data_IF_862407654631
#
_entry.id   IF_862407654631
#
_cell.length_a   1.000
_cell.length_b   1.000
_cell.length_c   1.000
_cell.angle_alpha   90.00
_cell.angle_beta   90.00
_cell.angle_gamma   90.00
#
_symmetry.space_group_name_H-M   'P 1'
#
loop_
_entity.id
_entity.type
_entity.pdbx_description
1 polymer ?
#
# COMPACT_ATOMS: atom_id res chain seq x y z
N UNK A 1 17.10 36.29 -23.56
CA UNK A 1 15.81 34.94 -23.41
C UNK A 1 14.67 35.71 -22.25
N UNK A 2 13.67 35.68 -22.25
CA UNK A 2 12.87 35.45 -20.94
C UNK A 2 12.74 34.16 -20.40
N UNK A 3 13.04 34.50 -19.06
CA UNK A 3 13.13 32.32 -17.99
C UNK A 3 11.43 32.41 -18.50
N UNK A 4 10.95 31.21 -18.55
CA UNK A 4 9.93 31.09 -18.26
C UNK A 4 9.30 30.64 -16.80
N UNK A 5 8.71 31.12 -16.73
CA UNK A 5 7.71 30.94 -15.10
C UNK A 5 6.84 30.32 -14.79
N UNK A 6 7.46 29.43 -13.64
CA UNK A 6 6.61 27.88 -13.21
C UNK A 6 6.60 27.81 -11.71
N UNK A 7 5.73 27.35 -11.11
CA UNK A 7 5.77 27.09 -9.81
C UNK A 7 6.88 26.42 -9.52
N UNK A 8 7.53 26.42 -8.69
CA UNK A 8 8.78 25.80 -7.92
C UNK A 8 7.61 24.70 -6.73
N UNK A 9 7.81 23.16 -7.15
CA UNK A 9 7.23 22.41 -6.11
C UNK A 9 8.62 22.13 -5.61
N UNK A 10 8.33 21.82 -3.83
CA UNK A 10 9.66 21.82 -2.77
C UNK A 10 8.55 20.37 -2.15
N UNK A 11 9.34 19.39 -3.49
CA UNK A 11 8.80 17.71 -2.94
C UNK A 11 9.74 16.89 -2.91
N UNK A 12 10.55 16.03 -2.45
CA UNK A 12 10.75 15.07 -2.41
C UNK A 12 10.41 13.94 -3.61
N UNK A 13 11.23 13.96 -4.84
CA UNK A 13 10.82 12.84 -5.88
C UNK A 13 10.59 11.50 -5.06
N UNK A 14 9.29 10.88 -5.29
CA UNK A 14 9.42 9.58 -5.00
C UNK A 14 10.43 8.40 -5.17
N UNK A 15 10.94 7.52 -4.37
CA UNK A 15 12.34 6.87 -4.53
C UNK A 15 11.48 5.66 -4.88
N UNK A 16 11.50 4.32 -6.00
CA UNK A 16 10.64 3.01 -5.60
C UNK A 16 11.65 2.30 -5.03
N UNK A 17 10.82 0.93 -4.94
CA UNK A 17 12.03 -0.18 -4.45
C UNK A 17 13.10 -0.57 -5.58
N UNK A 18 14.26 -0.87 -5.23
CA UNK A 18 15.28 -1.47 -6.66
C UNK A 18 14.38 -2.31 -7.00
N UNK A 19 15.17 -2.55 -8.33
CA UNK A 19 13.97 -3.33 -9.36
C UNK A 19 15.40 -3.78 -9.75
N UNK A 20 16.62 -3.21 -10.28
CA UNK A 20 17.21 -4.33 -11.13
C UNK A 20 18.89 -3.76 -10.56
N UNK A 21 19.33 -4.98 -10.68
CA UNK A 21 21.41 -4.73 -10.33
C UNK A 21 21.44 -4.73 -11.96
N UNK A 22 22.81 -3.66 -12.27
CA UNK A 22 23.56 -3.92 -12.69
C UNK A 22 24.77 -4.84 -13.41
N UNK A 23 24.67 -5.73 -14.67
CA UNK A 23 24.70 -6.54 -15.08
C UNK A 23 24.37 -7.91 -14.51
N UNK A 24 23.29 -8.10 -13.75
CA UNK A 24 22.20 -8.98 -12.94
C UNK A 24 21.60 -9.72 -13.94
N UNK A 25 21.15 -11.05 -14.29
CA UNK A 25 20.19 -11.20 -15.20
C UNK A 25 18.76 -12.00 -14.22
N UNK A 26 19.36 -12.54 -13.12
CA UNK A 26 18.45 -13.17 -12.47
C UNK A 26 18.40 -12.13 -10.94
N UNK A 27 17.29 -11.52 -11.21
CA UNK A 27 17.14 -10.91 -9.65
C UNK A 27 15.76 -11.29 -9.06
N UNK A 28 15.96 -11.31 -7.78
CA UNK A 28 14.65 -12.00 -6.75
C UNK A 28 14.25 -10.61 -5.98
N UNK A 29 13.18 -10.04 -6.43
CA UNK A 29 12.38 -8.79 -5.86
C UNK A 29 11.57 -8.74 -5.16
N UNK A 30 12.42 -8.73 -4.03
CA UNK A 30 10.97 -8.79 -2.57
C UNK A 30 11.21 -7.45 -1.71
N UNK A 31 11.36 -6.16 -2.40
CA UNK A 31 11.04 -4.84 -2.70
C UNK A 31 9.75 -4.24 -2.25
N UNK A 32 9.02 -4.48 -3.41
CA UNK A 32 7.89 -3.78 -3.49
C UNK A 32 6.42 -3.76 -3.29
N UNK A 33 6.12 -5.30 -2.57
CA UNK A 33 5.36 -5.55 -1.88
C UNK A 33 4.09 -6.31 -3.52
N UNK A 34 4.35 -6.64 -4.44
CA UNK A 34 4.04 -7.36 -5.61
C UNK A 34 3.52 -8.64 -4.64
N UNK A 35 2.35 -9.07 -5.13
CA UNK A 35 1.96 -10.96 -5.34
C UNK A 35 2.95 -11.32 -5.36
N UNK A 36 2.97 -12.52 -4.56
CA UNK A 36 3.42 -13.73 -4.98
C UNK A 36 3.49 -14.93 -5.59
N UNK A 37 2.29 -14.91 -6.18
CA UNK A 37 1.36 -15.70 -7.18
C UNK A 37 1.41 -15.10 -8.29
N UNK A 38 1.51 -14.06 -8.13
CA UNK A 38 1.28 -13.04 -9.90
C UNK A 38 0.13 -12.57 -9.75
N UNK A 39 -0.79 -12.48 -10.99
CA UNK A 39 -2.46 -12.58 -11.36
C UNK A 39 -3.00 -13.96 -11.29
N UNK A 40 -4.26 -13.61 -11.06
CA UNK A 40 -5.12 -15.12 -11.13
C UNK A 40 -5.45 -15.89 -12.59
N UNK A 41 -5.46 -17.03 -12.52
CA UNK A 41 -5.77 -17.94 -13.90
C UNK A 41 -6.62 -16.79 -14.47
N UNK A 42 -8.13 -16.54 -13.82
CA UNK A 42 -9.08 -15.78 -15.02
C UNK A 42 -8.72 -14.32 -15.49
N UNK A 43 -7.82 -14.01 -14.91
CA UNK A 43 -7.32 -12.37 -15.26
C UNK A 43 -6.32 -12.65 -16.16
N UNK A 44 -5.10 -14.20 -16.35
CA UNK A 44 -4.14 -13.91 -16.97
C UNK A 44 -5.17 -14.55 -18.62
N UNK A 45 -6.37 -15.11 -18.53
CA UNK A 45 -7.20 -15.35 -19.44
C UNK A 45 -7.78 -14.45 -20.11
N UNK A 46 -8.01 -13.62 -19.53
CA UNK A 46 -9.15 -12.39 -20.09
C UNK A 46 -7.89 -11.75 -20.57
N UNK A 47 -6.69 -10.87 -20.35
CA UNK A 47 -5.47 -10.09 -20.72
C UNK A 47 -5.37 -10.85 -21.69
N UNK A 48 -4.83 -12.27 -22.18
CA UNK A 48 -4.52 -12.61 -23.61
C UNK A 48 -5.67 -12.90 -24.28
N UNK A 49 -6.68 -13.37 -24.00
CA UNK A 49 -7.93 -12.89 -25.12
C UNK A 49 -8.24 -11.17 -25.56
N UNK A 50 -7.45 -10.13 -25.23
CA UNK A 50 -7.90 -9.09 -25.96
C UNK A 50 -7.30 -8.75 -27.22
N UNK A 51 -7.78 -8.76 -28.19
CA UNK A 51 -7.55 -8.54 -29.29
C UNK A 51 -7.22 -7.04 -29.89
N UNK A 52 -8.52 -6.28 -29.35
CA UNK A 52 -8.74 -4.64 -30.04
C UNK A 52 -8.51 -3.34 -29.09
N UNK A 53 -7.75 -2.54 -29.11
CA UNK A 53 -7.24 -1.41 -27.81
C UNK A 53 -7.24 -0.40 -28.94
N UNK A 54 -8.12 -0.29 -30.19
CA UNK A 54 -8.13 1.17 -30.46
C UNK A 54 -9.64 2.10 -30.27
N UNK A 55 -10.42 1.51 -29.19
CA UNK A 55 -11.40 2.13 -28.82
C UNK A 55 -11.42 2.35 -27.49
N UNK A 56 -11.75 3.59 -26.99
CA UNK A 56 -11.27 4.13 -25.96
C UNK A 56 -12.63 3.42 -24.83
N UNK A 57 -12.02 2.68 -23.58
CA UNK A 57 -13.10 2.40 -22.88
C UNK A 57 -13.97 3.01 -22.12
N UNK A 58 -15.33 2.35 -21.16
CA UNK A 58 -16.03 3.20 -20.55
C UNK A 58 -15.31 4.19 -19.48
N UNK A 59 -15.17 5.74 -19.49
CA UNK A 59 -15.06 6.50 -19.27
C UNK A 59 -15.80 6.37 -17.50
N UNK A 60 -16.65 5.55 -17.56
CA UNK A 60 -17.51 5.59 -16.42
C UNK A 60 -17.40 4.38 -15.27
N UNK A 61 -16.18 3.44 -16.21
CA UNK A 61 -16.39 1.99 -15.43
C UNK A 61 -16.95 0.78 -14.69
N UNK A 62 -18.65 1.29 -15.61
CA UNK A 62 -19.65 0.51 -14.87
C UNK A 62 -19.10 -1.14 -14.48
N UNK A 63 -18.77 -1.51 -15.78
CA UNK A 63 -18.73 -2.59 -15.58
C UNK A 63 -17.97 -3.13 -13.98
N UNK A 64 -16.85 -2.51 -13.73
CA UNK A 64 -15.64 -3.13 -12.78
C UNK A 64 -16.79 -2.84 -11.34
N UNK A 65 -17.22 -1.62 -11.38
CA UNK A 65 -17.90 -0.44 -10.34
C UNK A 65 -19.33 -1.39 -10.20
N UNK A 66 -19.98 -2.22 -10.72
CA UNK A 66 -20.98 -2.98 -10.89
C UNK A 66 -20.30 -4.57 -9.80
N UNK A 67 -19.42 -4.55 -9.95
CA UNK A 67 -18.77 -6.32 -9.93
C UNK A 67 -18.52 -5.75 -8.24
N UNK A 68 -17.51 -4.58 -7.91
CA UNK A 68 -17.24 -3.99 -6.72
C UNK A 68 -18.48 -4.12 -5.88
N UNK A 69 -19.44 -3.72 -6.43
CA UNK A 69 -20.39 -3.18 -5.76
C UNK A 69 -21.39 -4.66 -5.63
N UNK A 70 -21.25 -5.24 -5.88
CA UNK A 70 -21.89 -6.77 -5.67
C UNK A 70 -20.79 -7.67 -4.79
N UNK A 71 -19.53 -7.87 -4.78
CA UNK A 71 -18.60 -8.53 -3.90
C UNK A 71 -18.44 -7.74 -2.75
N UNK A 72 -18.55 -6.41 -2.70
CA UNK A 72 -18.22 -5.35 -1.32
C UNK A 72 -20.05 -5.31 -0.36
N UNK A 73 -21.17 -5.61 -1.19
CA UNK A 73 -22.04 -4.97 -0.46
C UNK A 73 -22.26 -3.66 -0.53
N UNK A 74 -21.79 -3.11 -1.47
CA UNK A 74 -21.76 -1.68 -0.84
C UNK A 74 -22.13 -0.59 -2.40
N UNK A 75 -22.98 0.71 -2.14
CA UNK A 75 -23.79 1.28 -2.89
C UNK A 75 -22.51 1.88 -4.50
N UNK A 76 -23.08 1.02 -5.46
CA UNK A 76 -22.56 1.33 -6.88
C UNK A 76 -21.93 2.88 -6.73
N UNK A 77 -22.90 3.95 -6.72
CA UNK A 77 -22.60 5.67 -6.66
C UNK A 77 -22.18 6.12 -5.60
N UNK A 78 -21.44 5.15 -5.00
CA UNK A 78 -20.38 5.59 -3.82
C UNK A 78 -18.82 4.99 -4.14
N UNK A 79 -19.10 4.60 -5.32
CA UNK A 79 -17.26 3.89 -5.95
C UNK A 79 -17.02 4.87 -6.87
N UNK A 80 -15.55 5.24 -6.44
CA UNK A 80 -14.78 5.30 -8.44
C UNK A 80 -13.50 4.37 -8.26
N UNK A 81 -13.54 4.60 -9.35
CA UNK A 81 -12.04 3.84 -10.08
C UNK A 81 -10.76 4.47 -9.97
N UNK A 82 -9.95 4.40 -9.99
CA UNK A 82 -8.72 4.99 -10.81
C UNK A 82 -7.63 4.17 -10.79
N UNK A 83 -6.78 5.17 -11.40
CA UNK A 83 -5.00 4.38 -11.84
C UNK A 83 -4.19 3.69 -10.76
N UNK A 84 -4.69 3.00 -10.27
CA UNK A 84 -4.34 2.86 -8.84
C UNK A 84 -4.84 3.79 -7.68
N UNK A 85 -5.26 3.40 -6.62
CA UNK A 85 -5.59 4.17 -5.56
C UNK A 85 -4.32 5.12 -5.31
N UNK A 86 -3.49 5.52 -5.92
CA UNK A 86 -2.58 6.83 -5.70
C UNK A 86 -3.29 7.91 -6.40
N UNK A 87 -3.79 7.67 -7.59
CA UNK A 87 -4.87 8.96 -8.23
C UNK A 87 -5.79 8.99 -7.67
N UNK A 88 -6.82 8.67 -6.76
CA UNK A 88 -7.54 8.64 -6.08
C UNK A 88 -7.30 9.20 -5.02
N UNK A 89 -6.27 9.08 -4.14
CA UNK A 89 -4.94 9.80 -3.10
C UNK A 89 -5.13 10.81 -3.95
N UNK A 90 -4.64 11.21 -5.16
CA UNK A 90 -4.38 12.50 -5.66
C UNK A 90 -5.73 13.20 -6.23
N UNK A 91 -6.67 12.96 -6.54
CA UNK A 91 -8.16 13.51 -6.75
C UNK A 91 -8.32 13.61 -4.86
N UNK A 92 -8.63 13.13 -4.13
CA UNK A 92 -8.52 13.38 -2.86
C UNK A 92 -8.36 14.61 -2.29
N UNK A 93 -6.74 14.52 -2.64
CA UNK A 93 -6.01 16.07 -2.23
C UNK A 93 -6.58 17.05 -3.01
N UNK A 94 -6.74 17.32 -4.07
CA UNK A 94 -7.25 18.14 -5.34
C UNK A 94 -8.72 18.62 -4.74
N UNK A 95 -9.28 17.64 -4.45
CA UNK A 95 -10.57 18.36 -3.87
C UNK A 95 -10.99 19.03 -2.78
N UNK A 96 -10.13 18.38 -1.31
CA UNK A 96 -10.18 18.81 0.14
C UNK A 96 -9.00 19.66 0.58
N UNK A 97 -8.42 19.85 -0.61
CA UNK A 97 -7.25 20.79 0.23
C UNK A 97 -6.54 22.09 -0.64
N UNK A 98 -6.40 23.21 0.07
CA UNK A 98 -5.83 24.21 -0.26
C UNK A 98 -4.69 24.98 -0.04
N UNK A 99 -3.92 25.80 -0.39
CA UNK A 99 -2.72 26.12 0.68
C UNK A 99 -3.21 26.94 1.58
N UNK A 100 -2.55 26.44 2.92
CA UNK A 100 -2.55 26.77 4.50
C UNK A 100 -3.39 25.90 5.01
N UNK A 101 -4.10 25.00 4.28
CA UNK A 101 -4.61 23.82 5.03
C UNK A 101 -3.99 22.85 5.44
N UNK A 102 -3.71 21.95 6.40
CA UNK A 102 -3.06 20.96 7.15
C UNK A 102 -3.77 19.11 7.00
N UNK A 103 -2.99 18.75 7.03
CA UNK A 103 -3.42 17.11 6.72
C UNK A 103 -2.03 16.22 7.56
N UNK A 104 -3.14 15.57 8.13
CA UNK A 104 -2.26 14.22 9.40
C UNK A 104 -1.71 13.30 8.07
N UNK A 105 -0.46 12.74 8.64
CA UNK A 105 0.29 11.44 7.98
C UNK A 105 0.88 11.12 9.13
N UNK A 106 0.19 9.82 9.60
CA UNK A 106 1.30 9.04 10.65
C UNK A 106 2.47 9.05 10.15
N UNK A 107 3.84 8.96 11.08
CA UNK A 107 5.13 9.57 10.52
C UNK A 107 5.60 8.69 9.82
N UNK A 108 5.29 7.43 9.54
CA UNK A 108 6.05 6.05 8.78
C UNK A 108 5.12 5.70 7.98
N UNK A 109 4.47 6.52 7.10
CA UNK A 109 2.94 5.98 6.64
C UNK A 109 3.44 6.28 5.25
N UNK A 110 2.37 5.59 4.13
CA UNK A 110 3.04 5.34 3.03
C UNK A 110 3.11 7.70 1.85
N UNK A 111 4.15 7.32 1.54
CA UNK A 111 5.61 8.73 1.64
C UNK A 111 4.16 9.31 0.48
N UNK A 112 3.40 8.52 -0.87
CA UNK A 112 2.25 9.59 -1.98
C UNK A 112 1.50 10.65 -0.84
N UNK A 113 1.02 10.35 0.41
CA UNK A 113 -0.10 10.86 1.40
C UNK A 113 0.47 12.43 1.40
N UNK A 114 2.21 12.34 2.01
CA UNK A 114 2.30 13.54 1.84
C UNK A 114 2.86 14.53 0.65
N UNK A 115 3.66 13.24 -0.38
CA UNK A 115 3.35 14.36 -1.66
C UNK A 115 2.44 14.60 -2.11
N UNK A 116 1.45 13.96 -2.47
CA UNK A 116 0.25 14.64 -3.09
C UNK A 116 0.05 16.21 -2.21
N UNK A 117 -0.28 15.56 -0.67
CA UNK A 117 -0.49 17.41 -0.33
C UNK A 117 0.20 18.37 -0.34
N UNK A 118 1.71 18.29 -0.30
CA UNK A 118 2.90 19.51 -0.37
C UNK A 118 2.49 19.76 -1.95
N UNK A 119 2.31 19.13 -3.12
CA UNK A 119 1.86 18.97 -4.48
C UNK A 119 0.97 20.52 -4.44
N UNK A 120 -0.16 20.46 -3.82
CA UNK A 120 -1.12 21.26 -3.23
C UNK A 120 -0.66 22.59 -2.58
N UNK A 121 0.27 22.13 -1.95
CA UNK A 121 0.48 23.20 -1.04
C UNK A 121 -0.01 23.35 0.28
N UNK A 122 -0.69 22.34 0.92
CA UNK A 122 -0.66 22.01 2.41
C UNK A 122 -0.11 21.96 3.11
N UNK A 123 -0.22 22.14 4.42
CA UNK A 123 1.07 21.45 5.29
C UNK A 123 0.48 19.91 6.06
N UNK A 124 1.78 19.18 5.99
CA UNK A 124 1.60 17.63 6.19
C UNK A 124 2.26 17.70 7.74
N UNK A 125 1.35 17.88 8.47
CA UNK A 125 1.45 17.19 10.24
C UNK A 125 1.47 15.74 10.95
N UNK A 126 3.03 15.92 11.16
CA UNK A 126 3.34 14.23 11.43
C UNK A 126 2.40 14.14 12.81
N UNK A 127 1.71 12.64 12.72
CA UNK A 127 1.63 12.19 14.20
C UNK A 127 2.96 10.96 14.52
N UNK A 128 3.22 11.55 16.16
CA UNK A 128 4.09 10.06 15.98
C UNK A 128 3.37 8.55 16.42
N UNK A 129 3.73 7.51 16.10
CA UNK A 129 4.10 6.81 16.24
C UNK A 129 4.75 5.74 16.88
N UNK A 130 3.90 4.71 18.18
CA UNK A 130 4.55 3.72 19.37
C UNK A 130 5.00 2.60 18.90
N UNK A 131 6.30 2.46 19.20
CA UNK A 131 6.85 1.24 18.33
C UNK A 131 6.31 0.89 16.57
N UNK A 132 6.57 1.82 16.26
CA UNK A 132 6.26 1.86 14.44
C UNK A 132 4.08 1.72 14.57
N UNK A 133 3.62 1.66 15.30
CA UNK A 133 2.16 1.54 14.95
C UNK A 133 1.86 2.69 15.85
N UNK A 134 0.69 3.17 14.86
CA UNK A 134 0.08 4.73 14.96
C UNK A 134 -0.81 4.62 15.90
N UNK A 135 -0.69 5.96 16.65
CA UNK A 135 -1.60 6.26 18.26
C UNK A 135 -2.50 7.23 17.48
N UNK A 136 -4.04 6.43 18.41
CA UNK A 136 -4.65 7.13 18.24
C UNK A 136 -4.32 8.67 18.99
N UNK A 137 -4.42 8.73 19.97
CA UNK A 137 -3.84 9.81 21.04
C UNK A 137 -2.95 10.76 20.31
N UNK A 138 -1.46 10.50 19.62
CA UNK A 138 -1.26 11.07 18.83
C UNK A 138 -1.63 11.92 17.34
N UNK A 139 -2.62 11.28 16.93
CA UNK A 139 -3.61 11.56 15.42
C UNK A 139 -4.24 12.52 15.94
N UNK A 140 -5.01 12.71 17.22
CA UNK A 140 -5.76 13.82 18.01
C UNK A 140 -5.26 14.94 18.18
N UNK A 141 -3.88 14.40 19.04
CA UNK A 141 -3.49 15.72 19.61
C UNK A 141 -2.96 17.09 18.64
N UNK A 142 -2.43 16.33 17.11
CA UNK A 142 -2.45 16.87 16.22
C UNK A 142 -3.89 17.82 15.48
N UNK A 143 -4.55 17.81 15.74
CA UNK A 143 -5.92 18.25 14.82
C UNK A 143 -5.86 19.66 15.49
N UNK A 144 -6.19 20.08 14.49
CA UNK A 144 -6.20 21.75 14.28
C UNK A 144 -7.31 22.53 14.00
N UNK A 145 -7.56 23.62 13.54
CA UNK A 145 -8.86 24.03 12.57
C UNK A 145 -8.81 24.14 11.42
N UNK A 146 -7.22 24.03 10.88
CA UNK A 146 -6.97 24.10 9.53
C UNK A 146 -6.84 22.24 8.97
N UNK A 147 -7.39 21.40 9.93
CA UNK A 147 -7.29 20.09 9.76
C UNK A 147 -8.14 19.58 8.87
N UNK A 148 -7.60 19.29 7.51
CA UNK A 148 -9.17 18.88 6.83
C UNK A 148 -9.06 17.33 6.35
N UNK A 149 -7.70 16.58 6.49
CA UNK A 149 -7.93 15.11 5.82
C UNK A 149 -6.69 14.50 6.88
N UNK A 150 -7.30 13.35 7.43
CA UNK A 150 -6.38 12.95 7.96
C UNK A 150 -6.35 11.21 7.60
N UNK A 151 -4.88 10.69 6.69
CA UNK A 151 -4.75 9.92 6.42
C UNK A 151 -4.28 8.86 6.76
N UNK A 152 -4.48 7.19 6.82
CA UNK A 152 -4.59 6.02 7.95
C UNK A 152 -4.49 4.69 6.87
N UNK A 153 -3.30 4.44 6.93
CA UNK A 153 -2.78 2.92 6.03
C UNK A 153 -3.12 1.62 7.10
N UNK A 154 -3.66 0.80 6.76
CA UNK A 154 -4.43 0.15 7.40
C UNK A 154 -4.50 -0.97 7.09
N UNK A 155 -3.67 -2.29 6.99
CA UNK A 155 -2.61 -2.20 7.53
C UNK A 155 -1.48 -1.32 7.42
N UNK A 156 -0.42 -0.78 8.10
CA UNK A 156 0.63 0.29 7.18
C UNK A 156 1.44 -0.13 6.98
N UNK A 157 1.76 0.21 5.58
CA UNK A 157 2.85 0.49 4.98
C UNK A 157 3.65 1.49 5.57
N UNK A 158 5.19 1.45 5.81
CA UNK A 158 5.82 0.18 5.86
C UNK A 158 5.95 -0.68 7.05
N UNK A 159 5.39 -0.45 7.89
CA UNK A 159 5.23 -1.06 9.42
C UNK A 159 4.89 -2.32 9.23
N UNK A 160 3.86 -2.69 8.94
CA UNK A 160 3.32 -3.70 8.98
C UNK A 160 2.25 -3.93 10.20
N UNK A 161 2.03 -2.59 10.91
CA UNK A 161 1.16 -2.51 12.11
C UNK A 161 -0.27 -2.01 11.85
N UNK A 162 -0.96 -2.49 12.41
CA UNK A 162 -2.76 -1.95 12.35
C UNK A 162 -3.36 -1.31 13.49
N UNK A 163 -4.35 -0.71 13.40
CA UNK A 163 -5.24 -0.17 14.47
C UNK A 163 -6.25 -1.01 14.58
N UNK A 164 -6.86 -1.92 15.37
CA UNK A 164 -7.56 -2.82 15.75
C UNK A 164 -9.46 -2.31 15.50
N UNK A 165 -9.92 -2.65 15.18
CA UNK A 165 -11.78 -2.48 15.13
C UNK A 165 -11.86 -1.27 15.86
N UNK A 166 -11.43 -1.13 17.60
CA UNK A 166 -12.04 -0.37 18.66
C UNK A 166 -11.48 0.75 18.46
N UNK A 167 -9.76 0.59 18.08
CA UNK A 167 -9.04 1.62 18.02
C UNK A 167 -9.59 2.68 16.89
N UNK A 168 -9.93 2.03 15.67
CA UNK A 168 -10.64 2.79 14.21
C UNK A 168 -11.78 3.33 14.61
N UNK A 169 -12.79 2.87 15.29
CA UNK A 169 -14.01 3.28 16.22
C UNK A 169 -13.92 4.62 16.95
N UNK A 170 -12.85 4.43 17.82
CA UNK A 170 -12.28 5.73 18.87
C UNK A 170 -11.91 7.19 18.12
N UNK A 171 -10.91 6.46 16.81
CA UNK A 171 -10.26 7.64 16.26
C UNK A 171 -11.49 8.54 15.39
N UNK A 172 -12.56 8.09 15.11
CA UNK A 172 -13.52 8.35 13.75
C UNK A 172 -14.72 9.15 14.73
N UNK A 173 -14.76 8.44 16.06
CA UNK A 173 -15.73 9.30 17.20
C UNK A 173 -14.98 10.52 17.53
N UNK A 174 -14.11 10.33 17.89
CA UNK A 174 -13.25 11.38 18.37
C UNK A 174 -12.95 12.92 17.56
N UNK A 175 -12.63 12.30 16.08
CA UNK A 175 -12.14 13.29 15.33
C UNK A 175 -13.70 13.69 14.82
N UNK A 176 -13.19 15.38 14.28
CA UNK A 176 -14.38 16.54 14.12
C UNK A 176 -15.10 15.80 12.73
N UNK A 177 -16.58 16.03 12.75
CA UNK A 177 -17.05 15.85 11.81
C UNK A 177 -16.97 16.23 10.28
N UNK A 178 -16.20 17.03 10.38
CA UNK A 178 -15.51 18.12 9.07
C UNK A 178 -14.26 17.42 8.61
N UNK A 179 -13.71 16.36 9.28
CA UNK A 179 -12.50 16.06 8.84
C UNK A 179 -12.80 14.89 8.12
N UNK A 180 -11.92 14.47 6.86
CA UNK A 180 -12.09 13.89 6.04
C UNK A 180 -11.07 12.75 6.69
N UNK A 181 -11.66 11.14 7.18
CA UNK A 181 -10.64 10.34 7.12
C UNK A 181 -10.54 9.49 6.33
N UNK A 182 -9.38 8.96 5.52
CA UNK A 182 -8.71 8.45 4.57
C UNK A 182 -8.18 7.13 5.28
N UNK A 183 -9.02 6.28 5.09
CA UNK A 183 -8.58 4.71 5.18
C UNK A 183 -7.86 4.10 4.12
N UNK A 184 -6.71 4.35 3.98
CA UNK A 184 -6.19 2.90 2.98
C UNK A 184 -5.80 1.18 3.41
N UNK A 185 -7.00 0.29 2.75
CA UNK A 185 -7.03 -0.69 3.05
C UNK A 185 -6.40 -1.42 2.04
N UNK A 186 -5.16 -1.02 1.40
CA UNK A 186 -4.93 -2.04 0.24
C UNK A 186 -3.86 -3.51 0.60
N UNK A 187 -4.72 -3.44 1.59
CA UNK A 187 -3.85 -4.85 2.05
C UNK A 187 -4.55 -5.37 3.15
N UNK A 188 -5.99 -4.86 2.79
CA UNK A 188 -6.94 -6.05 3.92
C UNK A 188 -6.90 -7.26 3.82
N UNK A 189 -7.02 -7.78 2.20
CA UNK A 189 -7.26 -9.04 1.68
C UNK A 189 -6.10 -9.87 2.38
N UNK A 190 -4.99 -9.40 2.93
CA UNK A 190 -3.98 -10.49 3.84
C UNK A 190 -4.64 -10.49 5.17
N UNK A 191 -5.44 -9.77 5.97
CA UNK A 191 -5.79 -9.47 7.09
C UNK A 191 -6.05 -11.09 7.81
N UNK A 192 -6.28 -11.58 8.88
CA UNK A 192 -6.66 -12.65 9.33
C UNK A 192 -6.79 -12.73 10.81
N UNK A 193 -6.22 -11.29 11.62
CA UNK A 193 -6.56 -11.51 12.82
C UNK A 193 -8.15 -10.78 13.17
N UNK A 194 -8.46 -11.63 13.92
CA UNK A 194 -9.93 -10.79 14.56
C UNK A 194 -10.21 -9.43 15.11
N UNK A 195 -9.08 -9.34 15.70
CA UNK A 195 -9.11 -7.87 16.01
C UNK A 195 -9.24 -6.86 15.12
N UNK A 196 -9.33 -7.17 13.88
CA UNK A 196 -8.78 -6.18 12.54
C UNK A 196 -10.65 -6.11 12.28
N UNK A 197 -11.10 -5.15 11.34
CA UNK A 197 -11.90 -4.90 10.11
C UNK A 197 -11.38 -3.87 9.63
N UNK A 198 -11.96 -4.08 8.17
CA UNK A 198 -11.35 -2.86 7.11
C UNK A 198 -12.35 -1.59 7.15
N UNK A 199 -11.55 -0.43 6.82
CA UNK A 199 -13.02 0.63 6.84
C UNK A 199 -14.18 0.38 6.25
N UNK A 200 -14.32 -0.29 5.27
CA UNK A 200 -15.41 -0.43 4.22
C UNK A 200 -16.47 -0.76 5.06
N UNK A 201 -15.75 -2.15 5.96
CA UNK A 201 -16.85 -2.70 6.49
C UNK A 201 -17.73 -1.98 7.97
N UNK A 202 -16.58 -1.33 8.55
CA UNK A 202 -17.00 -0.11 9.64
C UNK A 202 -17.67 0.98 8.95
N UNK A 203 -17.22 1.78 8.46
CA UNK A 203 -17.57 3.12 7.79
C UNK A 203 -18.42 2.70 6.48
N UNK A 204 -19.11 2.60 5.94
CA UNK A 204 -19.62 2.53 4.47
C UNK A 204 -20.30 3.13 4.08
N UNK A 205 -21.67 3.66 5.41
CA UNK A 205 -22.49 4.36 5.96
C UNK A 205 -22.17 5.73 6.57
N UNK A 206 -20.92 6.14 6.78
CA UNK A 206 -20.46 7.52 7.22
C UNK A 206 -19.94 8.40 6.30
N UNK A 207 -20.33 9.71 5.96
CA UNK A 207 -19.83 10.69 5.02
C UNK A 207 -18.76 11.34 4.79
N UNK A 208 -18.09 11.04 6.32
CA UNK A 208 -17.12 11.85 6.29
C UNK A 208 -15.71 10.75 6.38
N UNK A 209 -15.67 9.29 5.97
CA UNK A 209 -14.87 8.18 5.61
C UNK A 209 -14.82 8.36 4.45
N UNK A 210 -13.42 8.18 3.86
CA UNK A 210 -13.28 7.76 2.49
C UNK A 210 -12.10 6.36 2.91
N UNK A 211 -12.45 5.50 1.94
CA UNK A 211 -11.47 4.00 1.80
C UNK A 211 -11.30 3.85 0.23
N UNK A 212 -9.46 3.48 0.46
CA UNK A 212 -8.94 2.94 -0.71
C UNK A 212 -8.73 1.82 -0.54
N UNK A 213 -8.90 1.36 -2.14
CA UNK A 213 -8.30 -0.36 -2.53
C UNK A 213 -7.50 -0.45 -3.49
N UNK A 214 -6.61 -1.38 -3.88
CA UNK A 214 -6.01 -1.55 -5.02
C UNK A 214 -6.11 -2.60 -5.19
N UNK A 215 -6.06 -3.17 -6.81
CA UNK A 215 -5.71 -4.47 -7.48
C UNK A 215 -4.48 -4.45 -7.59
N UNK A 216 -2.97 -3.93 -6.63
CA UNK A 216 -1.70 -4.16 -7.24
C UNK A 216 -1.38 -5.01 -6.04
N UNK A 217 -1.95 -5.45 -5.38
CA UNK A 217 -1.76 -6.72 -3.95
C UNK A 217 -1.89 -7.79 -4.63
N UNK A 218 -3.09 -8.28 -3.85
CA UNK A 218 -3.09 -9.63 -3.80
C UNK A 218 -4.06 -10.32 -4.55
N UNK A 219 -4.24 -9.14 -5.65
CA UNK A 219 -5.10 -9.61 -7.17
C UNK A 219 -3.84 -9.55 -8.15
N UNK A 220 -2.54 -9.39 -7.62
CA UNK A 220 -1.61 -9.42 -8.71
C UNK A 220 -1.40 -8.84 -10.17
N UNK A 221 -2.49 -7.42 -9.83
CA UNK A 221 -2.25 -6.38 -11.30
C UNK A 221 -1.86 -5.58 -10.98
N UNK A 222 -0.36 -5.42 -10.27
CA UNK A 222 0.40 -4.21 -10.10
C UNK A 222 0.87 -3.08 -11.29
N UNK A 223 1.34 -3.95 -12.35
CA UNK A 223 1.29 -2.85 -13.82
C UNK A 223 -0.11 -2.58 -14.33
N UNK A 224 -0.84 -3.04 -14.36
CA UNK A 224 -2.08 -2.82 -15.19
C UNK A 224 -2.25 -0.90 -14.21
N UNK A 225 -2.12 -1.09 -13.36
CA UNK A 225 -2.45 0.27 -12.66
C UNK A 225 -3.96 0.34 -12.59
N UNK A 226 -4.48 0.04 -11.80
CA UNK A 226 -6.00 0.01 -11.27
C UNK A 226 -6.18 -0.19 -9.76
N UNK A 227 -6.94 0.78 -9.01
CA UNK A 227 -7.33 1.05 -7.56
C UNK A 227 -8.83 1.35 -7.79
N UNK A 228 -9.30 1.44 -6.32
CA UNK A 228 -10.63 2.31 -6.22
C UNK A 228 -11.14 3.08 -4.77
N UNK A 229 -12.20 3.55 -4.81
CA UNK A 229 -12.03 4.31 -3.67
C UNK A 229 -13.30 4.31 -3.28
N UNK A 230 -14.07 4.61 -2.21
CA UNK A 230 -15.37 4.35 -1.90
C UNK A 230 -15.74 5.41 -0.58
N UNK A 231 -16.56 6.29 -0.61
CA UNK A 231 -16.82 7.38 0.08
C UNK A 231 -18.39 7.98 0.23
N UNK A 232 -18.67 8.97 0.19
CA UNK A 232 -20.20 9.64 -0.39
C UNK A 232 -20.59 9.52 -1.14
N UNK A 233 -21.31 9.75 -1.71
CA UNK A 233 -22.17 9.88 -2.57
C UNK A 233 -21.45 11.36 -3.38
N UNK A 234 -21.92 12.19 -2.46
CA UNK A 234 -21.55 13.41 -2.72
C UNK A 234 -19.64 13.70 -3.10
N UNK A 235 -19.38 13.11 -2.44
CA UNK A 235 -17.70 12.98 -2.41
C UNK A 235 -17.22 12.64 -3.76
N UNK A 236 -17.84 11.34 -4.14
CA UNK A 236 -17.38 10.77 -5.49
C UNK A 236 -18.16 11.52 -6.91
N UNK A 237 -19.42 12.32 -6.36
CA UNK A 237 -19.55 12.93 -7.56
C UNK A 237 -18.91 14.11 -8.16
N UNK A 238 -18.52 15.21 -7.05
CA UNK A 238 -17.16 15.92 -7.10
C UNK A 238 -16.01 15.29 -7.94
N UNK A 239 -15.03 14.16 -7.39
CA UNK A 239 -14.32 13.48 -7.84
C UNK A 239 -14.58 13.15 -9.14
N UNK A 240 -15.56 12.47 -9.59
CA UNK A 240 -16.25 12.33 -11.27
C UNK A 240 -15.69 13.63 -12.01
N UNK A 241 -15.95 14.51 -11.79
CA UNK A 241 -15.63 15.84 -12.18
C UNK A 241 -14.17 16.42 -12.53
N UNK A 242 -13.48 15.94 -11.81
CA UNK A 242 -11.97 16.40 -11.87
C UNK A 242 -11.02 15.19 -12.38
N UNK A 243 -11.29 13.88 -11.87
CA UNK A 243 -10.99 13.05 -12.83
C UNK A 243 -10.47 12.88 -14.49
N UNK A 244 -9.13 12.98 -14.35
CA UNK A 244 -8.74 12.28 -16.34
C UNK A 244 -10.01 11.62 -16.86
N UNK A 245 -10.74 11.88 -17.93
CA UNK A 245 -11.14 11.03 -18.61
C UNK A 245 -10.49 9.95 -19.25
N UNK A 246 -11.10 8.30 -19.33
CA UNK A 246 -10.82 7.49 -19.80
C UNK A 246 -9.43 7.04 -18.82
N UNK A 247 -9.08 7.25 -17.67
CA UNK A 247 -8.10 7.33 -16.86
C UNK A 247 -8.29 5.65 -16.28
N UNK A 248 -8.77 4.96 -16.69
CA UNK A 248 -8.67 3.46 -16.68
C UNK A 248 -8.57 2.69 -17.56
N UNK A 249 -7.57 1.96 -18.19
CA UNK A 249 -7.17 1.18 -19.46
C UNK A 249 -8.36 -0.10 -19.65
N UNK A 250 -8.60 -0.56 -20.90
CA UNK A 250 -10.12 -1.26 -20.99
C UNK A 250 -9.15 -2.85 -20.32
N UNK A 251 -7.78 -3.44 -20.62
CA UNK A 251 -7.33 -4.59 -20.34
C UNK A 251 -7.16 -4.85 -18.54
N UNK A 252 -6.73 -3.57 -17.75
CA UNK A 252 -7.06 -3.30 -16.55
C UNK A 252 -8.50 -3.17 -16.01
N UNK A 253 -9.21 -2.62 -16.63
CA UNK A 253 -10.87 -2.96 -16.20
C UNK A 253 -11.13 -4.70 -16.25
N UNK A 254 -11.32 -5.26 -17.38
CA UNK A 254 -11.41 -6.41 -17.83
C UNK A 254 -11.19 -7.88 -16.86
N UNK A 255 -9.54 -7.69 -16.47
CA UNK A 255 -8.88 -7.87 -15.65
C UNK A 255 -8.83 -7.91 -14.44
N UNK A 256 -9.68 -6.75 -13.84
CA UNK A 256 -9.82 -6.18 -12.40
C UNK A 256 -11.74 -7.46 -12.11
N UNK A 257 -12.09 -6.98 -13.04
CA UNK A 257 -13.20 -7.56 -13.21
C UNK A 257 -13.08 -9.45 -12.68
N UNK A 258 -12.36 -10.13 -13.72
CA UNK A 258 -12.16 -11.28 -13.42
C UNK A 258 -11.50 -11.64 -12.02
N UNK A 259 -10.54 -10.67 -11.65
CA UNK A 259 -9.80 -11.18 -10.73
C UNK A 259 -10.50 -10.92 -9.23
N UNK A 260 -11.50 -10.05 -8.99
CA UNK A 260 -12.54 -10.15 -8.32
C UNK A 260 -13.49 -11.29 -8.32
N UNK A 261 -13.76 -12.09 -9.28
CA UNK A 261 -14.58 -13.28 -9.51
C UNK A 261 -13.58 -14.33 -8.73
N UNK A 262 -12.48 -14.18 -8.81
CA UNK A 262 -11.56 -15.55 -8.27
C UNK A 262 -11.53 -15.59 -6.62
N UNK A 263 -12.44 -16.21 -6.11
CA UNK A 263 -12.27 -16.20 -4.67
C UNK A 263 -11.14 -16.96 -4.88
N UNK A 264 -10.96 -18.51 -5.20
CA UNK A 264 -10.03 -19.44 -4.93
C UNK A 264 -8.35 -19.11 -4.96
N UNK A 265 -8.42 -18.01 -6.19
CA UNK A 265 -7.03 -17.33 -5.88
C UNK A 265 -6.87 -16.75 -5.08
N UNK A 266 -7.42 -15.84 -4.41
CA UNK A 266 -7.06 -14.55 -3.60
C UNK A 266 -7.04 -15.76 -2.14
N UNK A 267 -7.97 -16.80 -1.91
CA UNK A 267 -7.75 -17.59 -0.30
C UNK A 267 -6.22 -18.75 -0.69
N UNK A 268 -6.00 -18.83 -1.98
CA UNK A 268 -4.53 -19.56 -2.27
C UNK A 268 -3.67 -18.31 -2.12
N UNK A 269 -3.32 -17.64 -2.31
CA UNK A 269 -2.63 -16.01 -2.12
C UNK A 269 -3.04 -15.77 -0.40
N UNK A 270 -3.78 -15.74 0.17
CA UNK A 270 -3.58 -15.69 1.63
C UNK A 270 -2.83 -16.72 2.35
N UNK A 271 -3.23 -18.34 2.32
CA UNK A 271 -2.58 -19.12 2.59
C UNK A 271 -1.31 -19.47 2.25
N UNK A 272 -0.90 -19.11 1.22
CA UNK A 272 0.93 -19.03 0.56
C UNK A 272 1.49 -17.76 1.63
N UNK A 273 1.02 -16.75 1.51
CA UNK A 273 1.06 -15.47 2.40
C UNK A 273 1.37 -16.18 3.80
N UNK A 274 0.86 -16.15 4.16
CA UNK A 274 0.98 -16.86 5.97
C UNK A 274 1.45 -17.90 5.83
N UNK A 275 2.17 -18.67 5.48
CA UNK A 275 3.01 -19.93 5.61
C UNK A 275 3.78 -19.55 5.36
N UNK A 276 4.60 -18.61 4.40
CA UNK A 276 5.74 -18.28 4.29
C UNK A 276 6.34 -17.22 5.14
N UNK A 277 5.26 -16.11 5.18
CA UNK A 277 6.00 -15.17 6.06
C UNK A 277 5.99 -15.87 8.07
N UNK A 278 4.81 -17.06 8.08
CA UNK A 278 5.50 -17.40 9.37
C UNK A 278 6.55 -18.29 9.60
N UNK A 279 7.25 -19.15 8.57
CA UNK A 279 8.26 -19.80 8.27
C UNK A 279 9.69 -18.84 8.11
N UNK A 280 9.36 -17.86 7.51
CA UNK A 280 10.46 -16.68 7.57
C UNK A 280 10.90 -16.11 8.97
N UNK A 281 9.66 -15.57 9.88
CA UNK A 281 10.02 -15.34 11.02
C UNK A 281 10.63 -16.14 12.42
N UNK A 282 10.04 -17.35 12.02
CA UNK A 282 10.85 -18.54 12.83
C UNK A 282 12.33 -18.66 12.46
N UNK A 283 12.84 -18.74 11.11
CA UNK A 283 14.39 -18.32 10.88
C UNK A 283 14.74 -17.01 10.96
N UNK A 284 14.35 -16.28 10.92
CA UNK A 284 14.84 -14.90 11.25
C UNK A 284 14.69 -15.12 12.96
N UNK A 285 14.23 -15.40 13.76
CA UNK A 285 14.56 -15.67 14.85
C UNK A 285 15.60 -15.67 15.64
N UNK A 286 16.32 -16.95 15.11
CA UNK A 286 17.94 -17.46 15.18
C UNK A 286 18.63 -17.06 14.99
N UNK A 287 18.85 -15.34 14.15
CA UNK A 287 19.44 -14.39 13.89
C UNK A 287 19.03 -12.65 15.09
N UNK A 288 18.27 -13.12 15.65
CA UNK A 288 17.42 -12.18 16.59
C UNK A 288 17.52 -10.82 15.82
N UNK A 289 16.60 -11.09 15.09
CA UNK A 289 15.88 -10.23 13.66
C UNK A 289 14.46 -10.36 14.10
N UNK A 290 14.04 -9.10 14.64
CA UNK A 290 12.49 -9.16 15.21
C UNK A 290 11.87 -8.69 13.79
N UNK A 291 10.11 -9.25 13.72
CA UNK A 291 10.00 -8.55 12.82
C UNK A 291 8.00 -8.34 13.65
N UNK A 292 7.64 -7.25 12.40
CA UNK A 292 5.94 -7.42 12.91
C UNK A 292 4.80 -8.60 13.12
N UNK A 293 4.24 -8.51 13.46
CA UNK A 293 2.61 -9.49 13.40
C UNK A 293 2.41 -9.63 11.92
N UNK A 294 2.17 -10.70 11.39
CA UNK A 294 1.58 -10.39 10.55
C UNK A 294 0.30 -10.35 9.82
N UNK A 295 0.58 -9.12 9.12
CA UNK A 295 -0.85 -8.46 8.65
C UNK A 295 -0.71 -7.65 7.36
N UNK A 296 -0.22 -8.03 6.43
CA UNK A 296 0.11 -7.67 5.01
C UNK A 296 1.26 -9.00 4.15
N UNK A 297 1.59 -8.64 3.10
CA UNK A 297 2.23 -9.55 2.06
C UNK A 297 3.93 -9.38 2.46
N UNK A 298 4.28 -8.26 3.45
CA UNK A 298 5.39 -7.90 3.89
C UNK A 298 5.63 -8.02 5.04
N UNK A 299 7.00 -7.82 6.01
CA UNK A 299 7.76 -8.04 7.08
C UNK A 299 8.48 -6.73 7.22
N UNK A 300 8.17 -6.00 8.61
CA UNK A 300 9.18 -5.30 9.04
C UNK A 300 10.36 -6.32 9.72
N UNK A 301 11.53 -6.26 8.80
CA UNK A 301 12.63 -6.43 9.58
C UNK A 301 13.50 -5.74 10.63
N UNK A 302 13.44 -5.91 11.59
CA UNK A 302 13.97 -5.31 13.19
C UNK A 302 15.29 -6.02 13.39
N UNK A 303 16.36 -4.97 13.08
CA UNK A 303 18.07 -5.54 12.93
C UNK A 303 19.07 -5.15 14.26
N UNK A 304 17.77 -4.04 15.79
CA UNK A 304 18.47 -3.75 16.58
C UNK A 304 19.62 -4.57 17.47
N UNK A 305 18.65 -6.05 17.29
CA UNK A 305 19.43 -6.84 18.19
C UNK A 305 20.06 -7.74 17.47
N UNK A 306 20.39 -7.59 16.27
CA UNK A 306 20.98 -8.37 15.42
C UNK A 306 22.65 -8.15 15.12
N UNK A 307 23.49 -9.15 15.56
CA UNK A 307 24.88 -9.21 15.27
C UNK A 307 25.10 -8.23 13.95
N UNK A 308 24.51 -8.18 13.10
CA UNK A 308 24.71 -7.49 11.67
C UNK A 308 23.66 -6.36 11.79
N UNK A 309 24.41 -5.04 11.30
CA UNK A 309 23.52 -4.06 10.77
C UNK A 309 22.32 -4.59 9.22
N UNK A 310 21.39 -3.70 9.54
CA UNK A 310 20.70 -3.53 8.28
C UNK A 310 20.99 -3.17 6.52
N UNK A 311 21.93 -2.39 6.61
CA UNK A 311 23.02 -2.12 5.67
C UNK A 311 23.76 -3.51 5.26
N UNK A 312 24.63 -4.07 5.88
CA UNK A 312 25.14 -5.13 6.01
C UNK A 312 24.60 -6.13 5.66
N UNK A 313 23.49 -6.85 5.75
CA UNK A 313 23.02 -7.52 5.33
C UNK A 313 22.24 -7.37 3.82
N UNK A 314 21.53 -6.04 4.03
CA UNK A 314 21.38 -5.63 2.45
C UNK A 314 22.02 -5.65 1.16
N UNK A 315 23.66 -5.10 1.92
CA UNK A 315 24.43 -5.52 0.35
C UNK A 315 25.19 -6.37 0.10
N UNK A 316 24.80 -7.36 1.19
CA UNK A 316 24.88 -9.29 1.02
C UNK A 316 24.20 -9.89 0.17
N UNK A 317 22.98 -9.69 0.19
CA UNK A 317 21.73 -10.10 -0.61
C UNK A 317 22.12 -9.04 -1.94
N UNK A 318 21.82 -8.32 -1.96
CA UNK A 318 22.31 -7.39 -3.27
C UNK A 318 23.10 -7.87 -3.97
N UNK A 319 24.39 -8.61 -3.26
CA UNK A 319 25.48 -9.35 -4.25
C UNK A 319 24.86 -10.83 -4.53
N UNK A 320 23.97 -11.28 -3.96
CA UNK A 320 23.59 -12.21 -4.50
C UNK A 320 22.40 -12.47 -5.04
N UNK A 321 21.53 -10.96 -5.77
CA UNK A 321 20.56 -10.68 -6.45
C UNK A 321 19.45 -10.96 -5.84
N UNK A 322 19.35 -10.54 -4.36
CA UNK A 322 18.26 -10.31 -3.98
C UNK A 322 18.33 -9.04 -3.21
N UNK A 323 16.92 -8.62 -3.06
CA UNK A 323 16.64 -7.34 -3.39
C UNK A 323 15.66 -7.14 -2.42
N UNK A 324 15.38 -6.36 -1.32
CA UNK A 324 14.92 -6.21 0.08
C UNK A 324 14.66 -4.22 -0.30
N UNK A 325 13.64 -3.75 0.45
CA UNK A 325 12.99 -2.40 0.64
C UNK A 325 13.73 -1.71 1.57
N UNK A 326 14.66 -0.99 1.35
CA UNK A 326 15.16 0.60 2.42
C UNK A 326 14.31 1.03 2.58
N UNK A 327 14.26 1.57 4.39
CA UNK A 327 13.38 2.27 4.78
C UNK A 327 14.00 4.07 5.41
N UNK A 328 15.14 4.22 4.82
CA UNK A 328 16.16 5.57 4.63
C UNK A 328 15.23 5.96 4.66
N UNK A 329 14.13 6.69 3.02
CA UNK A 329 12.96 7.61 2.31
C UNK A 329 11.84 7.42 3.82
N UNK A 330 11.73 6.42 4.53
CA UNK A 330 11.03 6.96 6.08
C UNK A 330 11.89 7.12 7.43
N UNK A 331 13.20 7.53 6.97
CA UNK A 331 14.10 8.11 8.58
C UNK A 331 13.81 6.71 9.15
N UNK A 332 13.41 5.48 9.18
CA UNK A 332 13.66 4.38 9.35
C UNK A 332 15.52 3.55 9.70
N UNK A 333 15.84 3.61 10.70
CA UNK A 333 17.00 3.35 10.78
C UNK A 333 16.97 1.67 11.44
N UNK A 334 18.15 1.10 10.67
CA UNK A 334 18.72 -0.17 10.93
C UNK A 334 17.30 -1.33 10.91
N UNK A 335 16.39 -1.18 9.71
CA UNK A 335 15.17 -1.64 9.73
C UNK A 335 15.18 -1.89 7.79
N UNK A 336 14.86 -3.00 7.52
CA UNK A 336 14.42 -3.58 5.99
C UNK A 336 12.81 -3.71 5.87
N UNK A 337 12.13 -3.69 4.81
CA UNK A 337 11.10 -4.28 4.62
C UNK A 337 11.06 -5.19 3.80
N UNK A 338 10.65 -6.68 4.06
CA UNK A 338 10.61 -7.95 2.84
C UNK A 338 9.39 -8.54 2.75
N UNK A 339 9.32 -8.20 1.45
CA UNK A 339 7.93 -8.70 0.57
C UNK A 339 7.77 -10.10 0.65
N UNK A 340 7.08 -10.92 1.01
CA UNK A 340 6.48 -12.45 1.12
C UNK A 340 6.79 -12.69 -0.70
N UNK A 341 7.86 -13.57 -1.01
CA UNK A 341 8.18 -13.67 -2.51
C UNK A 341 7.38 -15.13 -2.84
N UNK A 342 7.40 -16.17 -3.77
CA UNK A 342 6.85 -17.21 -4.39
C UNK A 342 8.01 -18.57 -3.19
N UNK A 343 7.47 -19.74 -3.68
CA UNK A 343 8.00 -20.71 -2.94
C UNK A 343 9.25 -20.67 -2.93
N UNK A 344 10.08 -20.47 -4.50
CA UNK A 344 11.48 -20.56 -5.05
C UNK A 344 12.05 -19.56 -4.71
N UNK A 345 11.53 -18.39 -4.32
CA UNK A 345 11.90 -17.07 -3.99
C UNK A 345 12.34 -16.87 -2.95
N UNK A 346 11.28 -17.39 -1.82
CA UNK A 346 11.64 -17.67 -0.56
C UNK A 346 12.71 -18.78 0.47
N UNK A 347 12.68 -19.68 -0.73
CA UNK A 347 13.84 -20.52 -0.23
C UNK A 347 15.05 -20.22 -0.71
N UNK A 348 15.16 -19.36 -1.79
CA UNK A 348 16.76 -19.01 -2.22
C UNK A 348 16.89 -17.73 -0.71
N UNK A 349 15.98 -16.90 -0.43
CA UNK A 349 16.27 -16.04 0.50
C UNK A 349 16.59 -16.86 1.63
N UNK A 350 16.23 -17.79 2.42
CA UNK A 350 16.44 -18.21 3.60
C UNK A 350 17.66 -19.39 3.48
N UNK A 351 17.79 -19.68 2.39
CA UNK A 351 19.21 -20.16 2.04
C UNK A 351 21.00 -19.29 1.91
N UNK A 352 20.13 -18.10 1.23
CA UNK A 352 21.05 -16.84 1.30
C UNK A 352 21.39 -16.27 2.60
N UNK A 353 20.17 -16.29 3.76
CA UNK A 353 20.42 -15.68 4.82
C UNK A 353 21.37 -16.55 5.43
N UNK A 354 21.18 -17.95 5.89
CA UNK A 354 21.72 -18.94 6.35
C UNK A 354 23.36 -19.14 6.01
N UNK A 355 23.70 -18.58 4.31
CA UNK A 355 24.75 -18.88 3.99
C UNK A 355 26.21 -17.42 4.44
N UNK A 356 24.64 -15.78 4.39
CA UNK A 356 25.64 -15.07 4.76
C UNK A 356 25.74 -15.38 6.36
N UNK A 357 24.99 -15.66 7.38
CA UNK A 357 25.43 -16.08 8.46
C UNK A 357 25.97 -16.71 8.93
N UNK A 358 26.60 -18.05 8.39
CA UNK A 358 27.70 -18.76 8.90
C UNK A 358 28.61 -18.45 8.49
N UNK A 359 29.00 -17.75 7.35
CA UNK A 359 30.39 -17.37 6.56
C UNK A 359 30.75 -16.72 7.51
N UNK A 360 30.03 -15.47 8.26
CA UNK A 360 30.26 -14.74 9.24
C UNK A 360 30.99 -15.11 10.56
N UNK A 361 30.13 -16.52 11.16
CA UNK A 361 30.56 -17.06 11.91
C UNK A 361 31.94 -17.62 12.15
N UNK A 362 32.50 -17.96 11.08
CA UNK A 362 33.84 -19.31 10.89
C UNK A 362 35.17 -17.18 10.50
N UNK A 363 35.00 -16.33 10.56
CA UNK A 363 35.77 -15.49 10.19
C UNK A 363 35.93 -14.88 11.58
N UNK A 364 35.56 -15.35 12.73
CA UNK A 364 35.91 -15.13 14.38
C UNK A 364 36.58 -16.46 14.74
#
# INVERSE_FOLDING_TARGET
MQKLNYRKINVQSYVPGKSNIFRKKNIIKLSANESALGQSPKSRKIISSIKKLDKYPDSKTRTLRREISQKFKCNFDQIICGSGSDEVIQLLCQLFLQKKDEVIVPQYSFLMYRIYSNIIGSKVIFSKENKFKVSVKSVLDKVSNKTKIVFLANPNNPTGTYLTKKELLELRKKLRQNILLVIDDAYYEYMVNKDYKSGLELFKNKKNVFVLRTFSKIYGLASLRIGWGYGSKDIVKELLKIKPPFNINKIAEMAAVEALKDKSFILKSVKHNLKWAYKIKKVLENYKIKTNKVSANFLLLDFDKCKYSAIKIKKSLEKKGILLRSLEAYKIKNKLRLTIGNTRENILLLKTLEKIFKKWLINY
#
